data_IF_715227136674
#
_entry.id   IF_715227136674
#
_cell.length_a   1.000
_cell.length_b   1.000
_cell.length_c   1.000
_cell.angle_alpha   90.00
_cell.angle_beta   90.00
_cell.angle_gamma   90.00
#
_symmetry.space_group_name_H-M   'P 1'
#
loop_
_entity.id
_entity.type
_entity.pdbx_description
1 polymer ?
#
# COMPACT_ATOMS: atom_id res chain seq x y z
N UNK A 1 7.18 12.53 37.31
CA UNK A 1 6.68 11.01 36.85
C UNK A 1 5.47 11.50 35.97
N UNK A 2 5.77 11.64 34.53
CA UNK A 2 5.41 12.27 33.39
C UNK A 2 5.43 10.97 32.15
N UNK A 3 4.57 9.97 31.93
CA UNK A 3 4.38 9.38 30.55
C UNK A 3 3.58 8.23 30.55
N UNK A 4 2.43 8.69 30.41
CA UNK A 4 0.73 7.80 30.27
C UNK A 4 -0.25 8.66 29.50
N UNK A 5 0.17 9.55 28.29
CA UNK A 5 -0.79 9.79 27.67
C UNK A 5 -0.72 9.78 25.94
N UNK A 6 0.03 9.08 25.53
CA UNK A 6 0.51 8.63 24.13
C UNK A 6 -0.55 7.78 23.27
N UNK A 7 -1.52 7.01 24.14
CA UNK A 7 -1.90 5.64 22.97
C UNK A 7 -3.58 5.97 22.61
N UNK A 8 -4.44 6.55 22.60
CA UNK A 8 -6.15 6.82 23.22
C UNK A 8 -6.44 8.00 22.05
N UNK A 9 -5.69 8.99 21.59
CA UNK A 9 -6.55 9.97 20.58
C UNK A 9 -6.48 9.51 18.99
N UNK A 10 -6.87 8.48 18.58
CA UNK A 10 -7.05 8.03 17.14
C UNK A 10 -8.23 8.14 16.68
N UNK A 11 -9.49 8.05 17.61
CA UNK A 11 -10.68 8.11 17.32
C UNK A 11 -11.60 9.11 17.14
N UNK A 12 -10.96 10.32 16.67
CA UNK A 12 -11.71 11.52 16.49
C UNK A 12 -11.88 12.16 15.09
N UNK A 13 -11.17 11.35 14.40
CA UNK A 13 -11.47 11.32 12.40
C UNK A 13 -12.94 11.80 12.14
N UNK A 14 -13.84 12.32 12.24
CA UNK A 14 -14.89 12.53 11.99
C UNK A 14 -15.34 12.42 10.46
N UNK A 15 -14.40 11.85 9.26
CA UNK A 15 -14.30 11.12 8.31
C UNK A 15 -13.36 10.12 8.24
N UNK A 16 -13.77 8.88 8.09
CA UNK A 16 -12.81 7.89 7.62
C UNK A 16 -12.33 8.44 6.11
N UNK A 17 -11.07 7.79 5.67
CA UNK A 17 -10.68 7.97 4.24
C UNK A 17 -11.73 7.14 3.60
N UNK A 18 -12.51 7.38 3.00
CA UNK A 18 -13.35 6.78 2.07
C UNK A 18 -13.19 6.04 0.92
N UNK A 19 -12.42 4.74 1.52
CA UNK A 19 -12.13 3.91 0.52
C UNK A 19 -12.26 2.36 1.41
N UNK A 20 -12.85 1.80 2.06
CA UNK A 20 -13.62 1.13 2.40
C UNK A 20 -14.51 0.55 1.83
N UNK A 21 -14.75 -0.31 0.77
CA UNK A 21 -15.41 -1.11 0.37
C UNK A 21 -16.73 -1.34 1.67
N UNK A 22 -17.87 -0.32 1.34
CA UNK A 22 -18.96 -0.27 1.71
C UNK A 22 -19.56 -1.96 1.60
N UNK A 23 -18.85 -3.25 2.18
CA UNK A 23 -19.35 -4.65 2.29
C UNK A 23 -20.57 -4.37 2.81
N UNK A 24 -22.13 -4.51 2.14
CA UNK A 24 -22.93 -4.79 2.79
C UNK A 24 -22.92 -6.01 2.78
N UNK A 25 -22.70 -6.57 4.28
CA UNK A 25 -22.89 -8.23 5.06
C UNK A 25 -23.77 -8.49 4.15
N UNK A 26 -23.09 -9.45 2.86
CA UNK A 26 -23.46 -10.52 2.02
C UNK A 26 -24.32 -11.44 3.37
N UNK A 27 -25.58 -12.16 2.65
CA UNK A 27 -26.20 -12.92 3.50
C UNK A 27 -25.44 -14.08 3.63
N UNK A 28 -24.24 -14.42 2.65
CA UNK A 28 -23.69 -15.57 2.53
C UNK A 28 -21.87 -14.73 2.85
N UNK A 29 -21.81 -13.44 3.55
CA UNK A 29 -20.62 -13.55 4.06
C UNK A 29 -19.70 -14.39 4.90
N UNK A 30 -20.76 -14.90 5.75
CA UNK A 30 -20.26 -16.27 6.76
C UNK A 30 -20.08 -17.44 6.36
N UNK A 31 -20.47 -17.52 5.42
CA UNK A 31 -20.44 -18.93 4.59
C UNK A 31 -18.40 -19.73 5.25
N UNK A 32 -19.16 -20.35 5.95
CA UNK A 32 -17.90 -21.10 6.38
C UNK A 32 -17.25 -22.35 5.14
N UNK A 33 -15.93 -22.19 4.96
CA UNK A 33 -15.56 -22.74 4.03
C UNK A 33 -14.05 -23.75 4.54
N UNK A 34 -14.04 -24.75 3.53
CA UNK A 34 -13.12 -25.93 4.37
C UNK A 34 -11.77 -25.34 4.63
N UNK A 35 -10.81 -26.33 4.82
CA UNK A 35 -9.55 -25.72 5.31
C UNK A 35 -8.89 -26.06 4.01
N UNK A 36 -9.12 -26.86 3.06
CA UNK A 36 -8.68 -26.98 1.67
C UNK A 36 -8.92 -25.43 0.64
N UNK A 37 -10.01 -25.22 0.69
CA UNK A 37 -10.01 -24.05 0.11
C UNK A 37 -9.55 -22.47 0.81
N UNK A 38 -8.90 -22.40 2.10
CA UNK A 38 -8.34 -21.55 2.96
C UNK A 38 -6.91 -21.59 2.44
N UNK A 39 -6.68 -22.67 2.20
CA UNK A 39 -5.06 -22.81 1.73
C UNK A 39 -4.76 -22.32 0.44
N UNK A 40 -5.65 -22.61 -0.62
CA UNK A 40 -5.99 -22.63 -1.74
C UNK A 40 -5.48 -21.00 -2.51
N UNK A 41 -6.78 -20.39 -1.73
CA UNK A 41 -7.08 -18.94 -1.69
C UNK A 41 -6.14 -18.24 -0.82
N UNK A 42 -5.06 -18.84 0.22
CA UNK A 42 -4.41 -17.90 0.98
C UNK A 42 -3.58 -16.99 0.08
N UNK A 43 -3.75 -15.79 0.77
CA UNK A 43 -2.95 -14.63 -0.44
C UNK A 43 -1.62 -14.24 0.59
N UNK A 44 -1.60 -14.86 1.65
CA UNK A 44 0.09 -14.38 2.18
C UNK A 44 0.95 -16.31 2.00
N UNK A 45 1.81 -15.62 0.93
CA UNK A 45 2.41 -16.26 0.46
C UNK A 45 4.44 -15.88 0.61
N UNK A 46 4.96 -16.49 0.57
CA UNK A 46 6.80 -16.14 0.40
C UNK A 46 6.91 -15.17 -1.01
N UNK A 47 7.96 -14.56 -0.87
CA UNK A 47 8.16 -13.19 -1.83
C UNK A 47 9.01 -14.66 -3.15
N UNK A 48 8.83 -14.40 -4.60
CA UNK A 48 9.71 -15.13 -5.28
C UNK A 48 10.86 -14.58 -4.70
N UNK A 49 12.07 -15.53 -4.68
CA UNK A 49 13.39 -15.19 -4.54
C UNK A 49 14.04 -14.93 -5.77
N UNK A 50 13.85 -13.23 -6.25
CA UNK A 50 14.12 -13.09 -7.52
C UNK A 50 14.77 -11.54 -6.97
N UNK A 51 16.18 -11.44 -7.13
CA UNK A 51 16.90 -10.34 -6.93
C UNK A 51 15.85 -8.67 -7.22
N UNK A 52 15.57 -8.87 -8.65
CA UNK A 52 14.93 -7.46 -9.72
C UNK A 52 14.11 -7.00 -8.76
N UNK A 53 13.19 -8.31 -8.11
CA UNK A 53 11.73 -8.35 -7.32
C UNK A 53 12.08 -7.13 -6.20
N UNK A 54 13.23 -7.76 -5.25
CA UNK A 54 13.48 -7.50 -4.41
C UNK A 54 13.93 -6.26 -4.34
N UNK A 55 14.70 -6.02 -5.79
CA UNK A 55 15.13 -4.39 -5.71
C UNK A 55 14.14 -3.39 -5.80
N UNK A 56 13.64 -3.53 -6.45
CA UNK A 56 12.10 -3.10 -6.49
C UNK A 56 11.33 -2.73 -5.60
N UNK A 57 11.10 -4.12 -4.76
CA UNK A 57 10.26 -3.95 -3.56
C UNK A 57 11.26 -2.71 -2.30
N UNK A 58 11.99 -2.38 -2.14
CA UNK A 58 12.90 -1.65 -1.98
C UNK A 58 12.93 -0.19 -2.15
N UNK A 59 13.12 0.05 -3.61
CA UNK A 59 12.92 1.52 -4.39
C UNK A 59 11.23 2.03 -3.63
N UNK A 60 10.45 1.32 -4.40
CA UNK A 60 8.99 1.19 -4.13
C UNK A 60 8.55 1.87 -3.03
N UNK A 61 9.11 0.86 -1.63
CA UNK A 61 8.79 1.63 -0.39
C UNK A 61 9.45 2.44 0.14
N UNK A 62 10.63 2.75 -0.30
CA UNK A 62 11.09 4.45 -0.29
C UNK A 62 10.42 5.51 -0.74
N UNK A 63 9.88 4.89 -2.12
CA UNK A 63 9.33 6.18 -2.88
C UNK A 63 7.91 6.32 -2.24
N UNK A 64 7.24 5.27 -1.67
CA UNK A 64 6.06 5.46 -1.11
C UNK A 64 6.28 6.09 0.21
N UNK A 65 7.07 6.08 1.11
CA UNK A 65 7.21 6.59 2.82
C UNK A 65 7.64 8.22 1.90
N UNK A 66 8.70 8.18 1.12
CA UNK A 66 9.55 9.64 1.28
C UNK A 66 8.58 10.46 0.15
N UNK A 67 6.92 10.00 0.00
CA UNK A 67 5.96 10.62 -0.92
C UNK A 67 4.98 10.66 -0.02
N UNK A 68 5.10 10.09 0.76
CA UNK A 68 3.78 10.13 2.04
C UNK A 68 4.50 10.93 3.30
N UNK A 69 5.50 11.14 3.45
CA UNK A 69 6.08 11.98 4.33
C UNK A 69 6.24 13.30 4.13
N UNK A 70 6.44 13.51 2.54
CA UNK A 70 6.95 15.14 2.20
C UNK A 70 5.12 15.40 1.66
N UNK A 71 4.30 14.97 0.49
CA UNK A 71 3.17 15.29 0.55
C UNK A 71 1.86 14.98 1.01
N UNK A 72 1.92 14.20 2.22
CA UNK A 72 0.58 14.10 2.60
C UNK A 72 0.43 13.83 4.30
N UNK A 73 -0.50 15.36 4.62
CA UNK A 73 -1.78 15.50 3.80
C UNK A 73 -1.27 16.52 2.99
N UNK A 74 -0.53 17.35 3.12
CA UNK A 74 0.25 18.63 2.52
C UNK A 74 1.27 18.75 2.39
N UNK A 75 2.24 19.48 1.30
CA UNK A 75 3.42 19.33 1.72
C UNK A 75 3.63 20.72 2.46
N UNK A 76 5.10 21.23 2.88
CA UNK A 76 5.48 22.28 3.46
C UNK A 76 6.41 23.32 2.62
N UNK A 77 5.82 24.44 2.88
CA UNK A 77 7.00 25.41 2.49
C UNK A 77 8.86 25.21 2.89
N UNK A 78 9.15 24.97 1.39
CA UNK A 78 10.86 24.17 0.99
C UNK A 78 11.25 22.70 1.35
N UNK A 79 9.83 21.97 1.30
CA UNK A 79 10.00 20.54 0.83
C UNK A 79 10.88 20.89 -0.61
N UNK A 80 11.65 19.46 -0.52
CA UNK A 80 12.30 18.86 -1.98
C UNK A 80 11.03 18.35 -3.00
N UNK A 81 10.82 19.80 -3.65
CA UNK A 81 9.61 19.31 -4.92
C UNK A 81 10.40 18.79 -5.59
N UNK A 82 11.81 19.01 -6.15
CA UNK A 82 12.73 18.16 -7.08
C UNK A 82 12.62 16.43 -6.86
N UNK A 83 13.03 16.40 -5.63
CA UNK A 83 12.77 14.43 -5.28
C UNK A 83 11.12 14.10 -5.55
N UNK A 84 10.29 14.92 -4.99
CA UNK A 84 9.19 14.45 -5.32
C UNK A 84 8.80 14.15 -6.95
N UNK A 85 9.57 15.44 -7.38
CA UNK A 85 8.84 14.90 -9.04
C UNK A 85 10.10 13.82 -9.38
N UNK A 86 11.06 13.38 -9.44
CA UNK A 86 12.17 12.54 -9.36
C UNK A 86 11.57 11.10 -9.42
N UNK A 87 10.49 11.16 -8.22
CA UNK A 87 10.37 9.93 -7.47
C UNK A 87 9.07 9.56 -8.02
N UNK A 88 8.56 10.70 -8.46
CA UNK A 88 6.80 10.50 -9.16
C UNK A 88 7.76 10.00 -11.08
N UNK A 89 8.64 10.72 -10.95
CA UNK A 89 8.86 10.14 -12.87
C UNK A 89 9.13 8.77 -12.94
N UNK A 90 9.77 7.82 -11.89
CA UNK A 90 10.22 6.44 -11.64
C UNK A 90 9.21 5.99 -11.77
N UNK A 91 8.08 5.85 -11.09
CA UNK A 91 6.96 5.31 -11.01
C UNK A 91 6.05 5.67 -12.55
N UNK A 92 6.20 6.81 -12.90
CA UNK A 92 5.56 6.59 -14.81
C UNK A 92 5.57 6.05 -15.23
N UNK A 93 7.34 5.80 -15.12
CA UNK A 93 8.07 5.52 -16.40
C UNK A 93 8.36 3.98 -16.42
N UNK A 94 8.19 3.20 -14.97
CA UNK A 94 8.72 1.71 -14.48
C UNK A 94 7.97 0.82 -15.34
N UNK A 95 8.50 -0.28 -15.64
CA UNK A 95 7.88 -1.74 -16.52
C UNK A 95 8.47 -2.84 -15.68
N UNK A 96 8.88 -2.91 -14.20
CA UNK A 96 9.09 -3.81 -13.34
C UNK A 96 8.00 -3.65 -12.13
N UNK A 97 7.34 -2.91 -12.58
CA UNK A 97 5.77 -2.84 -11.52
C UNK A 97 4.88 -4.00 -11.79
N UNK A 98 4.68 -4.79 -10.81
CA UNK A 98 3.69 -5.99 -10.48
C UNK A 98 2.90 -5.59 -9.60
N UNK A 99 1.64 -6.71 -10.18
CA UNK A 99 0.40 -6.54 -9.46
C UNK A 99 1.04 -6.61 -7.26
N UNK A 100 1.99 -8.12 -7.11
CA UNK A 100 2.61 -8.02 -5.79
C UNK A 100 3.38 -6.77 -5.46
N UNK A 101 4.37 -5.47 -5.85
CA UNK A 101 4.43 -4.73 -5.81
C UNK A 101 4.05 -3.73 -5.56
N UNK A 102 2.92 -3.44 -6.02
CA UNK A 102 1.84 -2.41 -5.91
C UNK A 102 0.63 -3.06 -4.69
N UNK A 103 0.77 -3.37 -4.22
CA UNK A 103 -0.07 -4.61 -3.13
C UNK A 103 1.01 -4.41 -1.74
N UNK A 104 2.53 -4.70 -1.78
CA UNK A 104 3.09 -5.06 -0.60
C UNK A 104 3.73 -4.02 -0.23
N UNK A 105 3.98 -2.32 -0.78
CA UNK A 105 4.58 -1.41 -0.93
C UNK A 105 3.48 0.04 -0.55
N UNK A 106 2.32 -0.37 -0.20
CA UNK A 106 1.00 0.75 -0.24
C UNK A 106 1.36 1.78 -1.33
N UNK A 107 2.20 1.60 -1.81
CA UNK A 107 1.72 3.08 -2.74
C UNK A 107 0.56 3.72 -3.37
N UNK A 108 -0.01 2.87 -4.30
CA UNK A 108 -0.99 2.85 -4.37
C UNK A 108 -1.78 3.93 -3.81
N UNK A 109 -2.01 3.31 -2.10
CA UNK A 109 -2.63 4.10 -1.04
C UNK A 109 -2.16 5.73 -0.78
N UNK A 110 -0.57 5.76 -0.96
CA UNK A 110 -0.09 6.70 -0.86
C UNK A 110 -0.51 7.80 -2.14
N UNK A 111 -0.32 7.43 -3.04
CA UNK A 111 -0.45 8.11 -4.55
C UNK A 111 -2.56 8.46 -4.43
N UNK A 112 -2.83 7.55 -3.92
CA UNK A 112 -4.47 8.07 -3.83
C UNK A 112 -4.95 9.32 -2.78
N UNK A 113 -4.06 9.02 -1.95
CA UNK A 113 -4.28 10.07 -0.58
C UNK A 113 -3.85 11.56 -1.14
N UNK A 114 -2.41 11.95 -2.02
CA UNK A 114 -2.03 12.90 -2.70
C UNK A 114 -3.09 13.18 -3.57
N UNK A 115 -3.50 12.34 -4.58
CA UNK A 115 -4.62 12.72 -5.90
C UNK A 115 -5.66 13.28 -5.27
N UNK A 116 -6.08 12.95 -4.07
CA UNK A 116 -7.26 13.44 -3.44
C UNK A 116 -7.68 15.14 -2.63
N UNK A 117 -5.81 15.75 -2.70
CA UNK A 117 -5.75 16.70 -1.91
C UNK A 117 -6.40 17.59 -3.06
N UNK A 118 -6.18 19.23 -3.22
CA UNK A 118 -6.68 20.08 -4.04
C UNK A 118 -8.41 19.93 -3.63
N UNK A 119 -9.00 21.05 -2.96
CA UNK A 119 -10.22 21.66 -2.75
C UNK A 119 -10.15 22.72 -1.24
N UNK A 120 -11.66 23.05 -0.74
CA UNK A 120 -11.46 23.71 0.28
C UNK A 120 -11.13 23.16 1.75
N UNK A 121 -10.99 21.75 1.75
CA UNK A 121 -11.18 21.00 2.59
C UNK A 121 -9.36 20.55 2.45
N UNK A 122 -8.85 20.67 1.63
CA UNK A 122 -7.26 19.97 1.25
C UNK A 122 -6.44 20.87 0.44
N UNK A 123 -6.31 22.30 0.52
CA UNK A 123 -5.95 23.38 0.04
C UNK A 123 -4.09 22.54 -0.51
N UNK A 124 -3.97 22.94 -1.37
CA UNK A 124 -2.54 22.73 -1.95
C UNK A 124 -1.95 24.14 -2.27
N UNK A 125 -0.35 24.24 -1.60
CA UNK A 125 0.18 25.14 -1.62
C UNK A 125 0.77 25.42 -2.90
N UNK A 126 1.48 26.30 -3.10
CA UNK A 126 2.46 26.30 -4.26
C UNK A 126 2.95 25.37 -4.86
N UNK A 127 3.11 24.21 -5.49
CA UNK A 127 4.05 23.16 -5.90
C UNK A 127 4.72 23.46 -6.92
N UNK A 128 5.93 23.05 -7.49
CA UNK A 128 6.65 23.28 -8.95
C UNK A 128 5.93 21.69 -9.56
N UNK A 129 6.44 21.68 -10.94
CA UNK A 129 6.50 20.29 -11.41
C UNK A 129 5.30 19.78 -12.15
N UNK A 130 3.98 20.38 -11.63
CA UNK A 130 2.46 19.66 -11.81
C UNK A 130 2.43 18.49 -10.93
N UNK A 131 3.21 18.59 -9.50
CA UNK A 131 3.20 17.00 -8.84
C UNK A 131 1.59 16.84 -8.71
N UNK A 132 0.59 17.40 -8.37
CA UNK A 132 -0.61 17.27 -7.88
C UNK A 132 -1.38 16.39 -9.71
N UNK A 133 -1.17 17.26 -10.55
CA UNK A 133 -1.57 16.59 -12.01
C UNK A 133 -1.08 15.84 -12.09
N UNK A 134 -0.03 15.35 -12.24
CA UNK A 134 1.09 14.06 -12.26
C UNK A 134 0.17 13.20 -11.19
N UNK A 135 0.33 12.93 -10.34
CA UNK A 135 -0.07 11.86 -8.97
C UNK A 135 -1.70 11.85 -9.64
N UNK A 136 -2.15 12.74 -9.71
CA UNK A 136 -3.73 12.46 -10.62
C UNK A 136 -3.80 11.18 -11.22
N UNK A 137 -3.12 11.79 -12.70
CA UNK A 137 -2.84 10.88 -13.92
C UNK A 137 -2.46 9.58 -13.37
N UNK A 138 -1.69 9.32 -12.57
CA UNK A 138 -0.82 8.08 -11.85
C UNK A 138 -2.20 7.12 -11.15
N UNK A 139 -2.55 7.82 -10.38
CA UNK A 139 -4.02 7.10 -9.89
C UNK A 139 -4.71 6.96 -10.61
N UNK A 140 -5.56 7.47 -11.53
CA UNK A 140 -6.34 7.15 -12.66
C UNK A 140 -5.93 6.20 -13.52
N UNK A 141 -4.33 5.56 -13.74
CA UNK A 141 -4.29 5.02 -14.40
C UNK A 141 -3.97 3.45 -13.99
N UNK A 142 -3.60 3.57 -12.48
CA UNK A 142 -3.50 2.28 -11.22
C UNK A 142 -5.17 1.77 -11.24
N UNK A 143 -6.00 3.21 -11.20
CA UNK A 143 -7.01 2.47 -10.62
C UNK A 143 -8.05 2.30 -12.38
N UNK A 144 -7.59 2.39 -13.27
CA UNK A 144 -8.29 2.02 -14.69
C UNK A 144 -7.34 0.44 -14.21
N UNK A 145 -6.23 -0.22 -14.21
CA UNK A 145 -5.63 -1.14 -14.13
C UNK A 145 -6.53 -2.07 -13.27
N UNK A 146 -6.67 -1.46 -11.85
CA UNK A 146 -7.46 -2.77 -11.27
C UNK A 146 -8.48 -2.89 -11.18
N UNK A 147 -9.63 -2.11 -12.34
CA UNK A 147 -10.70 -2.70 -12.79
C UNK A 147 -10.59 -3.52 -14.51
N UNK A 148 -9.92 -3.82 -14.47
CA UNK A 148 -9.37 -4.17 -15.35
C UNK A 148 -9.91 -6.13 -15.12
N UNK A 149 -11.06 -6.15 -16.29
CA UNK A 149 -11.13 -7.60 -16.27
C UNK A 149 -10.04 -9.05 -16.19
N UNK A 150 -9.00 -8.84 -16.22
CA UNK A 150 -8.01 -9.35 -16.26
C UNK A 150 -6.76 -9.00 -15.03
N UNK A 151 -7.26 -8.94 -13.90
CA UNK A 151 -6.69 -8.71 -12.75
C UNK A 151 -6.10 -10.38 -12.16
N UNK A 152 -5.31 -10.52 -11.57
CA UNK A 152 -4.90 -11.93 -11.44
C UNK A 152 -5.16 -11.41 -9.73
N UNK A 153 -5.41 -12.86 -9.29
CA UNK A 153 -5.60 -12.66 -7.93
C UNK A 153 -4.37 -13.04 -7.03
N UNK A 154 -4.30 -12.78 -5.57
CA UNK A 154 -2.76 -12.62 -4.91
C UNK A 154 -2.44 -14.06 -4.96
N UNK A 155 -3.41 -15.47 -4.69
CA UNK A 155 -2.60 -16.50 -4.93
C UNK A 155 -2.69 -16.97 -6.21
N UNK A 156 -3.08 -16.55 -7.13
CA UNK A 156 -2.33 -17.01 -8.04
C UNK A 156 -0.94 -16.63 -8.58
N UNK A 157 -0.21 -17.67 -9.57
CA UNK A 157 1.17 -17.95 -9.75
C UNK A 157 1.64 -16.63 -10.23
N UNK A 158 0.78 -16.18 -11.52
CA UNK A 158 1.25 -15.23 -12.59
C UNK A 158 1.35 -13.53 -12.01
N UNK A 159 0.69 -13.41 -10.29
CA UNK A 159 0.44 -12.51 -10.20
C UNK A 159 1.57 -11.60 -9.45
N UNK A 160 2.95 -12.40 -9.10
CA UNK A 160 3.88 -11.94 -8.48
C UNK A 160 5.10 -11.65 -9.65
N UNK A 161 4.68 -11.99 -10.83
CA UNK A 161 5.47 -11.95 -12.08
C UNK A 161 4.74 -10.97 -13.44
N UNK A 162 3.39 -10.42 -13.27
CA UNK A 162 2.81 -10.26 -14.43
C UNK A 162 2.60 -8.30 -14.16
N UNK A 163 3.71 -7.62 -15.13
CA UNK A 163 4.14 -6.31 -14.66
C UNK A 163 3.29 -5.75 -15.77
N UNK A 164 2.71 -4.50 -14.59
CA UNK A 164 1.85 -3.47 -15.13
C UNK A 164 2.42 -2.48 -16.19
N UNK A 165 1.83 -2.24 -17.01
CA UNK A 165 1.68 -1.28 -18.51
C UNK A 165 2.54 0.16 -17.95
N UNK A 166 3.54 0.64 -18.12
CA UNK A 166 3.35 2.28 -17.25
C UNK A 166 2.61 3.28 -17.41
N UNK A 167 2.65 4.36 -17.10
CA UNK A 167 1.43 5.44 -17.62
C UNK A 167 2.17 6.15 -18.75
N UNK A 168 3.78 6.31 -18.86
CA UNK A 168 4.64 7.21 -19.79
C UNK A 168 5.48 5.94 -20.47
N UNK A 169 5.01 5.70 -21.53
CA UNK A 169 5.50 4.93 -22.65
C UNK A 169 7.19 5.48 -23.36
N UNK A 170 8.11 5.92 -22.46
CA UNK A 170 9.43 6.27 -22.81
C UNK A 170 10.29 5.89 -22.89
N UNK A 171 11.23 5.45 -23.60
CA UNK A 171 12.27 4.33 -24.20
C UNK A 171 12.91 3.80 -22.90
N UNK A 172 13.21 4.60 -22.39
CA UNK A 172 14.26 4.77 -21.58
C UNK A 172 13.53 5.07 -19.67
N UNK A 173 13.16 3.66 -19.24
CA UNK A 173 12.79 3.85 -17.66
C UNK A 173 13.68 4.95 -17.08
N UNK A 174 13.07 5.76 -16.41
CA UNK A 174 13.68 6.36 -15.66
C UNK A 174 13.98 5.61 -14.58
N UNK A 175 15.21 5.25 -14.44
CA UNK A 175 16.02 4.41 -12.90
C UNK A 175 15.72 5.52 -11.97
N UNK A 176 15.40 5.16 -10.94
CA UNK A 176 16.15 5.95 -9.58
C UNK A 176 17.15 5.55 -8.99
N UNK A 177 18.00 7.17 -8.87
CA UNK A 177 18.88 7.23 -9.01
C UNK A 177 19.66 7.42 -7.48
N UNK A 178 19.48 7.17 -6.28
CA UNK A 178 19.22 7.20 -5.00
C UNK A 178 20.44 7.57 -4.50
N UNK A 179 20.64 8.40 -3.52
CA UNK A 179 22.13 8.69 -3.09
C UNK A 179 22.58 7.17 -2.32
N UNK A 180 24.21 6.81 -1.74
CA UNK A 180 24.62 5.77 -1.00
C UNK A 180 23.98 6.32 0.55
N UNK A 181 23.83 7.09 1.00
CA UNK A 181 22.81 7.68 2.07
C UNK A 181 21.18 6.95 1.89
N UNK A 182 20.73 7.48 1.04
CA UNK A 182 19.30 7.28 0.55
C UNK A 182 18.82 5.50 0.23
N UNK A 183 20.12 4.77 -0.42
CA UNK A 183 19.83 3.52 -0.75
C UNK A 183 20.25 3.08 0.50
N UNK A 184 20.90 3.08 1.75
CA UNK A 184 21.22 2.37 2.84
C UNK A 184 20.18 2.62 3.65
N UNK A 185 19.32 3.51 3.77
CA UNK A 185 18.43 3.80 4.82
C UNK A 185 17.12 3.24 4.23
N UNK A 186 16.93 3.63 2.82
CA UNK A 186 16.31 2.51 2.03
C UNK A 186 16.23 0.85 2.30
N UNK A 187 17.41 0.50 2.09
CA UNK A 187 17.67 -0.90 2.41
C UNK A 187 17.71 -1.54 3.93
N UNK A 188 17.98 -0.48 4.99
CA UNK A 188 17.24 -0.89 6.45
C UNK A 188 16.10 -0.68 6.88
N UNK A 189 15.45 0.18 6.17
CA UNK A 189 13.86 -0.06 6.17
C UNK A 189 13.43 -1.37 5.82
N UNK A 190 13.68 -1.92 4.13
CA UNK A 190 12.62 -2.57 3.40
C UNK A 190 13.96 -4.11 4.64
N UNK A 191 14.63 -4.28 4.78
CA UNK A 191 15.19 -5.31 5.94
C UNK A 191 14.32 -5.68 7.28
N UNK A 192 13.63 -4.28 7.72
CA UNK A 192 12.73 -4.49 8.77
C UNK A 192 11.65 -4.76 8.45
N UNK A 193 11.00 -4.25 7.28
CA UNK A 193 9.59 -4.73 6.78
C UNK A 193 9.82 -5.75 6.30
N UNK A 194 10.65 -6.75 5.65
CA UNK A 194 10.78 -7.85 5.59
C UNK A 194 11.11 -9.02 6.49
N UNK A 195 11.66 -8.31 7.55
CA UNK A 195 11.30 -9.08 8.79
C UNK A 195 10.07 -9.47 9.07
N UNK A 196 9.08 -8.45 9.43
CA UNK A 196 7.95 -8.53 9.98
C UNK A 196 7.28 -9.01 9.05
N UNK A 197 7.29 -8.80 7.59
CA UNK A 197 6.41 -9.29 6.71
C UNK A 197 6.48 -10.95 6.80
N UNK A 198 7.91 -11.07 7.19
CA UNK A 198 7.86 -13.10 6.91
C UNK A 198 7.62 -13.67 7.91
N UNK A 199 7.95 -13.12 9.10
CA UNK A 199 7.01 -13.52 10.51
C UNK A 199 5.59 -13.75 10.25
N UNK A 200 4.50 -12.41 10.16
CA UNK A 200 3.76 -12.71 10.03
C UNK A 200 3.52 -14.33 8.89
N UNK A 201 3.52 -14.39 7.32
CA UNK A 201 3.86 -14.58 6.47
C UNK A 201 3.94 -16.21 6.84
N UNK A 202 4.88 -16.77 7.53
CA UNK A 202 4.88 -17.46 8.28
C UNK A 202 4.35 -18.60 9.02
N UNK A 203 3.77 -17.89 10.28
CA UNK A 203 2.40 -17.86 10.12
C UNK A 203 1.40 -18.20 10.04
N UNK A 204 0.91 -16.90 9.30
CA UNK A 204 -0.70 -17.23 8.29
C UNK A 204 -0.52 -18.52 6.89
N UNK A 205 0.51 -18.82 6.67
CA UNK A 205 0.58 -20.26 6.17
C UNK A 205 0.12 -21.28 6.85
N UNK A 206 0.38 -21.25 7.83
CA UNK A 206 0.12 -22.68 8.92
C UNK A 206 -1.23 -22.50 9.27
N UNK A 207 -1.67 -20.88 10.12
CA UNK A 207 -3.01 -20.85 10.02
C UNK A 207 -3.61 -19.83 8.90
N UNK A 208 -4.24 -20.17 7.87
CA UNK A 208 -4.67 -19.32 6.80
C UNK A 208 -6.10 -19.34 7.71
N UNK A 209 -6.03 -17.76 7.87
CA UNK A 209 -7.55 -16.84 8.32
C UNK A 209 -8.64 -16.99 7.43
N UNK A 210 -9.59 -16.93 7.70
CA UNK A 210 -10.88 -16.61 7.22
C UNK A 210 -10.82 -15.48 6.62
N UNK A 211 -11.54 -15.51 5.17
CA UNK A 211 -12.16 -14.23 4.84
C UNK A 211 -12.48 -13.07 5.02
N UNK A 212 -12.25 -12.00 5.19
CA UNK A 212 -13.19 -10.78 5.92
C UNK A 212 -14.51 -10.71 5.17
N UNK A 213 -14.57 -11.02 3.75
CA UNK A 213 -15.79 -10.67 3.33
C UNK A 213 -15.72 -11.78 1.88
N UNK A 214 -16.77 -11.59 1.08
CA UNK A 214 -17.00 -12.58 -0.14
C UNK A 214 -17.66 -11.52 -0.95
N UNK A 215 -17.18 -11.59 -2.40
CA UNK A 215 -17.49 -10.65 -3.26
C UNK A 215 -18.16 -11.70 -4.59
N UNK A 216 -19.38 -11.46 -5.05
CA UNK A 216 -20.35 -12.25 -6.15
C UNK A 216 -19.46 -12.01 -7.24
N UNK A 217 -19.08 -12.75 -7.88
CA UNK A 217 -18.40 -12.44 -9.25
C UNK A 217 -18.70 -13.35 -10.50
N UNK A 218 -19.17 -12.87 -11.62
CA UNK A 218 -19.39 -13.53 -12.74
C UNK A 218 -17.93 -14.51 -13.32
N UNK A 219 -18.57 -15.41 -14.39
CA UNK A 219 -17.21 -15.83 -15.08
C UNK A 219 -15.99 -14.82 -15.95
N UNK A 220 -16.70 -13.62 -16.34
CA UNK A 220 -16.11 -12.67 -16.96
C UNK A 220 -14.99 -11.81 -16.38
N UNK A 221 -15.68 -11.84 -15.01
CA UNK A 221 -14.42 -10.70 -13.74
C UNK A 221 -13.56 -11.89 -13.44
N UNK A 222 -13.21 -12.96 -13.79
CA UNK A 222 -11.69 -14.06 -13.20
C UNK A 222 -11.33 -14.31 -14.43
N UNK A 223 -9.77 -14.41 -14.27
CA UNK A 223 -8.94 -14.76 -15.84
C UNK A 223 -8.63 -15.72 -15.98
N UNK A 224 -8.63 -16.69 -14.85
CA UNK A 224 -8.50 -18.06 -15.56
C UNK A 224 -9.56 -19.61 -14.55
N UNK A 225 -9.34 -19.96 -15.44
CA UNK A 225 -10.27 -21.04 -15.07
C UNK A 225 -10.27 -22.04 -13.75
N UNK A 226 -8.55 -22.29 -13.39
CA UNK A 226 -8.62 -22.88 -12.34
C UNK A 226 -8.77 -21.90 -11.05
N UNK A 227 -8.90 -20.34 -11.23
CA UNK A 227 -9.81 -19.37 -9.91
C UNK A 227 -11.27 -20.00 -10.08
N UNK A 228 -11.76 -19.89 -11.32
CA UNK A 228 -13.33 -19.89 -11.47
C UNK A 228 -13.52 -20.99 -10.72
N UNK A 229 -12.89 -22.27 -10.88
CA UNK A 229 -13.48 -23.41 -10.38
C UNK A 229 -13.26 -23.58 -8.88
N UNK A 230 -12.42 -23.24 -8.54
CA UNK A 230 -12.43 -23.28 -7.08
C UNK A 230 -13.10 -22.49 -6.03
N UNK A 231 -13.99 -21.19 -6.72
CA UNK A 231 -14.97 -20.39 -6.10
C UNK A 231 -16.45 -21.45 -5.57
N UNK A 232 -16.42 -20.96 -4.68
CA UNK A 232 -18.50 -21.78 -4.12
C UNK A 232 -19.03 -20.76 -4.79
N UNK A 233 -19.58 -21.83 -5.31
CA UNK A 233 -21.20 -21.00 -5.81
C UNK A 233 -21.98 -20.22 -4.87
N UNK A 234 -22.40 -18.93 -5.30
CA UNK A 234 -23.84 -18.51 -4.87
C UNK A 234 -25.24 -18.72 -4.74
N UNK A 235 -25.46 -19.15 -3.22
CA UNK A 235 -26.71 -19.86 -2.83
C UNK A 235 -27.37 -18.71 -3.66
N UNK A 236 -27.74 -17.51 -3.63
CA UNK A 236 -28.39 -16.47 -3.54
C UNK A 236 -29.08 -16.12 -5.62
N UNK A 237 -28.28 -16.85 -6.29
CA UNK A 237 -27.81 -15.72 -7.69
C UNK A 237 -27.13 -17.27 -8.29
N UNK A 238 -27.75 -17.43 -9.34
CA UNK A 238 -27.48 -18.70 -10.24
C UNK A 238 -26.10 -18.08 -11.24
N UNK A 239 -25.37 -18.91 -11.36
CA UNK A 239 -24.47 -18.07 -12.41
C UNK A 239 -23.19 -17.78 -11.69
N UNK A 240 -23.23 -17.29 -10.50
CA UNK A 240 -22.39 -16.12 -9.41
C UNK A 240 -21.83 -17.29 -8.64
N UNK A 241 -20.39 -16.79 -8.58
CA UNK A 241 -19.51 -17.42 -7.17
C UNK A 241 -19.00 -16.41 -6.54
N UNK A 242 -18.12 -16.58 -5.75
CA UNK A 242 -18.41 -16.17 -3.97
C UNK A 242 -16.30 -15.99 -4.19
N UNK A 243 -15.98 -15.03 -4.55
CA UNK A 243 -14.79 -14.50 -4.35
C UNK A 243 -14.44 -13.81 -3.09
N UNK A 244 -13.60 -14.44 -2.48
CA UNK A 244 -12.82 -14.07 -0.83
C UNK A 244 -11.97 -12.87 -0.77
N UNK A 245 -11.92 -12.31 0.10
CA UNK A 245 -11.88 -11.44 0.44
C UNK A 245 -11.11 -11.15 1.67
N UNK A 246 -9.56 -10.89 1.98
CA UNK A 246 -8.73 -11.12 2.76
C UNK A 246 -8.34 -9.69 3.50
N UNK A 247 -8.27 -9.71 4.58
CA UNK A 247 -7.73 -8.11 5.02
C UNK A 247 -6.16 -8.56 5.06
N UNK A 248 -5.77 -7.21 5.11
CA UNK A 248 -4.33 -6.81 4.89
C UNK A 248 -3.66 -7.43 5.92
N UNK A 249 -1.84 -7.92 5.57
CA UNK A 249 -1.30 -8.28 6.49
C UNK A 249 -0.98 -7.72 7.61
N UNK A 250 -1.28 -6.22 7.71
CA UNK A 250 -0.85 -5.47 8.60
C UNK A 250 -1.88 -5.36 9.62
N UNK A 251 -3.32 -5.89 9.50
CA UNK A 251 -3.74 -6.46 10.12
C UNK A 251 -4.49 -7.17 10.94
N UNK A 252 -3.77 -8.72 9.95
CA UNK A 252 -3.94 -9.91 10.94
C UNK A 252 -2.82 -10.02 11.90
N UNK A 253 -3.62 -10.94 12.88
CA UNK A 253 -4.05 -11.24 14.19
C UNK A 253 -2.61 -12.36 14.75
N UNK A 254 -1.75 -12.06 14.22
CA UNK A 254 -0.20 -12.87 14.63
C UNK A 254 0.05 -13.14 15.99
N UNK A 255 0.64 -13.97 16.56
CA UNK A 255 1.02 -13.89 17.81
C UNK A 255 2.29 -12.90 18.35
N UNK A 256 2.55 -12.28 18.99
CA UNK A 256 3.34 -11.39 19.17
C UNK A 256 5.07 -12.48 19.60
N UNK A 257 4.86 -13.60 19.84
CA UNK A 257 5.45 -14.31 20.31
C UNK A 257 6.19 -15.39 19.10
N UNK A 258 5.38 -15.23 18.28
CA UNK A 258 5.90 -15.99 16.81
C UNK A 258 7.18 -15.30 16.26
N UNK A 259 8.02 -16.23 16.14
CA UNK A 259 8.95 -15.65 15.58
C UNK A 259 9.27 -15.73 13.89
N UNK A 260 9.99 -14.58 13.28
CA UNK A 260 10.53 -15.22 12.24
C UNK A 260 11.22 -16.07 11.72
N UNK A 261 11.64 -16.78 10.90
CA UNK A 261 11.85 -18.10 10.26
C UNK A 261 13.38 -17.18 9.80
N UNK A 262 13.43 -16.31 9.51
CA UNK A 262 15.03 -15.81 9.12
C UNK A 262 15.31 -14.37 9.99
N UNK A 263 16.16 -14.81 11.02
CA UNK A 263 16.92 -14.06 12.22
C UNK A 263 17.86 -12.88 11.47
N UNK A 264 18.20 -13.39 10.59
CA UNK A 264 19.50 -12.26 9.80
C UNK A 264 18.76 -11.12 8.94
N UNK A 265 17.42 -11.03 9.15
CA UNK A 265 16.42 -9.61 8.62
C UNK A 265 16.53 -8.52 9.80
N UNK A 266 16.79 -9.38 11.16
CA UNK A 266 16.27 -8.35 12.17
C UNK A 266 17.59 -7.25 12.76
N UNK A 267 16.73 -6.09 12.40
CA UNK A 267 17.90 -4.58 12.47
C UNK A 267 18.42 -4.86 13.80
N UNK A 268 19.92 -4.08 13.45
CA UNK A 268 20.97 -3.90 14.32
C UNK A 268 20.44 -2.54 15.56
N UNK A 269 21.09 -2.35 16.31
CA UNK A 269 20.70 -1.87 17.41
C UNK A 269 20.68 0.13 17.15
N UNK A 270 21.86 0.06 16.10
CA UNK A 270 22.09 1.68 15.78
C UNK A 270 20.93 1.60 14.74
N UNK A 271 20.20 0.67 14.03
CA UNK A 271 19.36 0.63 13.25
C UNK A 271 17.94 1.24 13.61
N UNK A 272 18.03 0.37 15.09
CA UNK A 272 16.46 0.52 15.65
C UNK A 272 16.60 2.27 16.60
N UNK A 273 18.03 2.80 16.38
CA UNK A 273 17.68 3.94 17.06
C UNK A 273 17.37 5.37 16.17
N UNK A 274 18.15 4.77 15.15
CA UNK A 274 17.78 5.86 13.74
C UNK A 274 16.80 6.07 13.29
N UNK A 275 15.76 5.09 13.51
CA UNK A 275 14.76 4.52 12.85
C UNK A 275 13.34 5.42 13.70
N UNK A 276 13.91 5.55 15.16
CA UNK A 276 13.21 5.84 16.67
C UNK A 276 13.73 7.75 16.45
N UNK A 277 14.87 8.14 15.91
CA UNK A 277 15.01 9.50 15.61
C UNK A 277 13.82 9.87 14.64
N UNK A 278 13.84 9.06 13.85
CA UNK A 278 12.96 9.09 12.28
C UNK A 278 11.74 9.36 12.30
N UNK A 279 11.17 8.30 13.51
CA UNK A 279 9.54 8.45 13.69
C UNK A 279 9.53 9.71 14.46
N UNK A 280 10.17 10.20 15.29
CA UNK A 280 9.98 11.28 16.21
C UNK A 280 9.89 12.60 15.25
N UNK A 281 11.15 12.93 14.21
CA UNK A 281 10.61 13.57 13.23
C UNK A 281 9.95 13.96 12.31
N UNK A 282 9.04 12.44 11.65
CA UNK A 282 7.91 12.22 11.33
C UNK A 282 6.85 12.49 11.94
N UNK A 283 7.03 12.98 13.35
CA UNK A 283 5.95 12.95 14.22
C UNK A 283 5.62 14.97 14.11
N UNK A 284 6.82 14.93 14.64
CA UNK A 284 6.81 16.37 14.71
C UNK A 284 6.79 17.20 13.05
N UNK A 285 7.09 16.52 12.06
CA UNK A 285 6.65 16.75 11.31
C UNK A 285 4.88 17.11 10.73
N UNK A 286 4.56 16.02 10.86
CA UNK A 286 2.90 15.81 10.55
C UNK A 286 1.95 16.87 11.50
N UNK A 287 2.58 17.40 12.87
CA UNK A 287 1.93 18.72 13.36
C UNK A 287 2.41 19.87 13.05
N UNK A 288 3.32 20.06 12.33
CA UNK A 288 4.00 21.12 11.17
C UNK A 288 2.57 21.30 10.16
N UNK A 289 2.82 19.76 9.28
CA UNK A 289 1.90 19.73 8.34
C UNK A 289 0.37 20.00 8.55
N UNK A 290 0.06 19.81 9.76
CA UNK A 290 -1.20 20.25 10.47
C UNK A 290 -1.74 21.38 9.99
N UNK A 291 -0.77 22.01 11.35
CA UNK A 291 -0.92 23.55 11.27
C UNK A 291 -0.64 24.38 10.05
N UNK A 292 0.16 24.10 9.13
CA UNK A 292 -0.27 24.65 7.54
C UNK A 292 -1.10 24.44 7.22
N UNK A 293 -1.51 23.35 6.56
CA UNK A 293 -3.16 22.69 6.24
C UNK A 293 -4.10 23.65 6.61
N UNK A 294 -3.97 23.90 8.34
CA UNK A 294 -5.36 25.37 8.86
C UNK A 294 -4.85 26.35 8.68
N UNK A 295 -3.89 26.53 8.61
CA UNK A 295 -3.46 28.26 7.57
C UNK A 295 -3.95 28.24 6.40
N UNK A 296 -3.81 27.23 5.48
CA UNK A 296 -4.23 27.45 4.35
C UNK A 296 -5.33 27.19 3.81
N UNK A 297 -6.25 26.64 5.13
CA UNK A 297 -7.94 26.59 5.03
C UNK A 297 -7.91 28.26 5.46
N UNK A 298 -7.99 28.80 6.23
CA UNK A 298 -8.02 29.82 6.77
C UNK A 298 -7.48 31.45 5.50
N UNK A 299 -6.90 31.19 5.12
CA UNK A 299 -6.47 31.84 3.88
C UNK A 299 -7.69 31.95 2.65
N UNK A 300 -7.94 30.44 2.25
CA UNK A 300 -8.88 30.29 1.36
C UNK A 300 -10.37 30.86 1.51
N UNK A 301 -10.69 30.81 2.96
CA UNK A 301 -11.78 31.27 3.77
C UNK A 301 -11.90 32.55 3.52
N UNK A 302 -10.50 33.60 3.81
CA UNK A 302 -10.65 35.10 3.80
C UNK A 302 -10.79 35.60 2.11
N UNK A 303 -10.13 34.13 1.33
CA UNK A 303 -10.00 35.03 0.08
C UNK A 303 -11.63 34.56 -1.23
N UNK A 304 -12.69 33.84 -0.61
CA UNK A 304 -13.82 33.42 -1.03
C UNK A 304 -15.09 34.62 -0.74
#
# INVERSE_FOLDING_TARGET
MSAIRGFLNTFKARHPPVGIISLKPLRESNRRVGRAFLERCNPYRDLPKDAVLENTLCEVRYIDRTLRDLMVPTSLPGDDYHLCSKLLRSLETRRDLTWLVLRETDIRDTISAIARRGGRRSPIPKEPHDLHTRVRALERHWSALEKCHTRLREWEPKYASHRQPPLLNEKDSTMLELSDEQAADAEAEYREWRSDRDRKVSYLKLNPPEPAAFLKVARRDIQTDETWDMLPTSDSQQGLRLLPVYTPIIFQPVPLDWEAPDKSLRNTPSEKLRREEFRRRENDRREEKYEFQKRLRQEMDQAS
#
